data_IF_794787368846
#
_entry.id   IF_794787368846
#
_cell.length_a   1.000
_cell.length_b   1.000
_cell.length_c   1.000
_cell.angle_alpha   90.00
_cell.angle_beta   90.00
_cell.angle_gamma   90.00
#
_symmetry.space_group_name_H-M   'P 1'
#
loop_
_entity.id
_entity.type
_entity.pdbx_description
1 polymer ?
#
# COMPACT_ATOMS: atom_id res chain seq x y z
N UNK A 1 -1.60 18.46 -46.33
CA UNK A 1 -2.98 17.42 -46.93
C UNK A 1 -3.89 18.22 -47.60
N UNK A 2 -3.98 18.58 -49.05
CA UNK A 2 -5.43 18.78 -49.53
C UNK A 2 -5.89 18.09 -50.39
N UNK A 3 -7.24 18.24 -49.78
CA UNK A 3 -8.51 17.10 -50.53
C UNK A 3 -8.65 17.51 -51.28
N UNK A 4 -8.91 16.15 -51.91
CA UNK A 4 -9.84 16.22 -53.47
C UNK A 4 -11.42 15.85 -52.91
N UNK A 5 -12.23 17.39 -53.33
CA UNK A 5 -13.21 16.73 -53.71
C UNK A 5 -13.45 15.90 -54.98
N UNK A 6 -14.45 15.06 -54.92
CA UNK A 6 -15.30 14.72 -55.97
C UNK A 6 -16.19 13.84 -55.46
N UNK A 7 -17.53 13.73 -55.33
CA UNK A 7 -18.29 13.08 -55.01
C UNK A 7 -18.94 13.47 -56.67
N UNK A 8 -19.57 12.65 -57.72
CA UNK A 8 -21.13 12.23 -57.10
C UNK A 8 -21.92 10.40 -57.33
N UNK A 9 -23.22 10.13 -57.35
CA UNK A 9 -23.51 9.68 -56.92
C UNK A 9 -24.39 8.46 -57.07
N UNK A 10 -24.43 6.95 -56.85
CA UNK A 10 -25.23 5.63 -56.91
C UNK A 10 -25.73 5.00 -55.59
N UNK A 11 -25.94 5.97 -54.95
CA UNK A 11 -27.11 5.32 -54.13
C UNK A 11 -28.38 5.53 -54.39
N UNK A 12 -28.92 6.26 -55.32
CA UNK A 12 -30.26 7.25 -54.62
C UNK A 12 -30.95 6.38 -56.27
N UNK A 13 -31.19 5.76 -56.70
CA UNK A 13 -31.92 5.17 -57.56
C UNK A 13 -32.97 3.32 -57.52
N UNK A 14 -32.64 2.66 -56.15
CA UNK A 14 -33.07 1.87 -56.51
C UNK A 14 -34.17 1.88 -55.20
N UNK A 15 -34.89 2.19 -54.56
CA UNK A 15 -35.72 2.38 -53.55
C UNK A 15 -36.92 3.16 -54.43
N UNK A 16 -37.40 2.48 -55.59
CA UNK A 16 -38.46 2.61 -56.14
C UNK A 16 -38.33 1.57 -57.62
N UNK A 17 -39.61 0.10 -57.28
CA UNK A 17 -40.45 0.31 -57.94
C UNK A 17 -41.05 -1.15 -57.27
N UNK A 18 -42.39 -0.79 -56.86
CA UNK A 18 -43.40 -1.55 -57.28
C UNK A 18 -43.40 -2.83 -55.96
N UNK A 19 -44.48 -3.04 -55.14
CA UNK A 19 -45.71 -3.18 -54.58
C UNK A 19 -46.26 -3.89 -55.63
N UNK A 20 -46.29 -5.24 -55.81
CA UNK A 20 -46.85 -6.08 -56.28
C UNK A 20 -46.67 -7.93 -56.55
N UNK A 21 -47.42 -8.32 -55.77
CA UNK A 21 -47.49 -9.94 -55.84
C UNK A 21 -47.00 -10.94 -57.66
N UNK A 22 -46.64 -11.45 -57.52
CA UNK A 22 -45.99 -12.29 -58.48
C UNK A 22 -46.43 -12.97 -59.39
N UNK A 23 -46.20 -13.07 -61.00
CA UNK A 23 -46.17 -13.69 -61.70
C UNK A 23 -45.00 -14.71 -62.31
N UNK A 24 -44.84 -15.81 -62.38
CA UNK A 24 -43.47 -16.78 -62.08
C UNK A 24 -42.50 -17.39 -63.44
N UNK A 25 -42.76 -16.02 -64.71
CA UNK A 25 -42.54 -15.97 -65.77
C UNK A 25 -41.61 -14.92 -66.45
N UNK A 26 -41.52 -13.50 -65.73
CA UNK A 26 -40.80 -12.42 -66.34
C UNK A 26 -39.76 -12.24 -65.10
N UNK A 27 -39.29 -13.16 -64.19
CA UNK A 27 -37.86 -13.02 -63.57
C UNK A 27 -37.19 -13.30 -64.06
N UNK A 28 -37.19 -14.39 -65.33
CA UNK A 28 -36.41 -15.44 -65.78
C UNK A 28 -34.90 -14.47 -66.82
N UNK A 29 -35.96 -13.28 -67.89
CA UNK A 29 -34.85 -13.09 -68.23
C UNK A 29 -34.40 -11.83 -68.60
N UNK A 30 -35.08 -10.87 -67.30
CA UNK A 30 -34.38 -10.30 -66.46
C UNK A 30 -32.86 -10.45 -65.73
N UNK A 31 -32.81 -11.76 -65.13
CA UNK A 31 -32.32 -12.23 -65.03
C UNK A 31 -30.70 -12.92 -65.95
N UNK A 32 -31.22 -13.21 -66.57
CA UNK A 32 -30.08 -13.61 -67.95
C UNK A 32 -28.94 -12.35 -68.22
N UNK A 33 -29.57 -11.39 -68.77
CA UNK A 33 -29.34 -9.99 -69.05
C UNK A 33 -28.56 -9.40 -68.05
N UNK A 34 -29.03 -9.40 -66.39
CA UNK A 34 -27.55 -8.78 -65.68
C UNK A 34 -26.73 -10.23 -65.39
N UNK A 35 -26.68 -11.70 -66.09
CA UNK A 35 -25.85 -12.54 -65.85
C UNK A 35 -24.64 -11.97 -66.83
N UNK A 36 -24.34 -11.30 -68.05
CA UNK A 36 -24.17 -11.30 -69.39
C UNK A 36 -22.94 -10.10 -68.99
N UNK A 37 -23.69 -9.00 -68.16
CA UNK A 37 -22.39 -8.01 -67.51
C UNK A 37 -21.67 -8.24 -66.56
N UNK A 38 -20.82 -9.10 -66.51
CA UNK A 38 -20.31 -9.69 -65.44
C UNK A 38 -19.00 -8.34 -65.82
N UNK A 39 -18.76 -7.33 -65.42
CA UNK A 39 -17.47 -6.22 -65.15
C UNK A 39 -16.51 -7.38 -64.35
N UNK A 40 -15.44 -8.14 -64.81
CA UNK A 40 -14.49 -8.68 -64.66
C UNK A 40 -14.00 -7.14 -63.68
N UNK A 41 -13.66 -7.63 -62.09
CA UNK A 41 -13.09 -6.87 -61.43
C UNK A 41 -11.50 -6.89 -61.62
N UNK A 42 -11.28 -5.52 -61.64
CA UNK A 42 -9.95 -4.86 -61.77
C UNK A 42 -9.34 -5.07 -60.47
N UNK A 43 -8.54 -6.07 -60.08
CA UNK A 43 -8.43 -6.53 -58.83
C UNK A 43 -6.63 -5.34 -58.80
N UNK A 44 -7.39 -4.14 -58.46
CA UNK A 44 -6.66 -3.48 -58.04
C UNK A 44 -6.26 -3.91 -57.06
N UNK A 45 -4.94 -4.42 -56.90
CA UNK A 45 -3.68 -4.75 -55.51
C UNK A 45 -2.80 -3.84 -55.15
N UNK A 46 -3.87 -2.82 -54.17
CA UNK A 46 -3.13 -1.44 -53.51
C UNK A 46 -1.87 -2.46 -52.11
N UNK A 47 -0.92 -2.33 -53.22
CA UNK A 47 0.36 -2.75 -51.98
C UNK A 47 0.45 -1.50 -51.31
N UNK A 48 -0.49 -1.21 -50.15
CA UNK A 48 -0.43 -0.63 -49.07
C UNK A 48 0.48 -0.68 -48.22
N UNK A 49 1.64 -0.51 -48.95
CA UNK A 49 3.22 -0.67 -47.39
C UNK A 49 2.68 0.12 -46.27
N UNK A 50 1.74 0.30 -45.91
CA UNK A 50 1.46 1.19 -44.51
C UNK A 50 2.36 0.28 -43.24
N UNK A 51 2.86 -1.00 -43.73
CA UNK A 51 4.14 -1.51 -42.72
C UNK A 51 4.97 -0.80 -42.37
N UNK A 52 5.78 0.13 -43.47
CA UNK A 52 7.42 0.60 -43.64
C UNK A 52 7.25 1.92 -42.47
N UNK A 53 6.25 2.38 -42.38
CA UNK A 53 6.42 4.12 -41.57
C UNK A 53 6.34 3.63 -39.67
N UNK A 54 5.86 2.73 -39.69
CA UNK A 54 5.74 2.47 -37.72
C UNK A 54 6.21 2.04 -36.81
N UNK A 55 7.19 0.35 -37.35
CA UNK A 55 8.03 -0.65 -37.12
C UNK A 55 9.77 -0.23 -37.42
N UNK A 56 9.81 0.80 -38.67
CA UNK A 56 11.50 1.40 -38.65
C UNK A 56 11.59 2.36 -37.57
N UNK A 57 10.27 3.30 -37.37
CA UNK A 57 10.83 4.27 -36.60
C UNK A 57 10.46 3.98 -35.25
N UNK A 58 10.46 2.82 -34.75
CA UNK A 58 10.62 3.65 -32.97
C UNK A 58 11.96 3.66 -32.55
N UNK A 59 11.87 4.49 -31.58
CA UNK A 59 12.78 4.09 -30.36
C UNK A 59 12.62 2.56 -29.70
N UNK A 60 14.36 2.14 -29.84
CA UNK A 60 14.23 0.58 -29.72
C UNK A 60 14.63 0.12 -28.68
N UNK A 61 15.28 1.26 -27.81
CA UNK A 61 16.11 0.93 -26.37
C UNK A 61 15.86 2.15 -25.47
N UNK A 62 15.76 1.51 -24.81
CA UNK A 62 15.38 2.21 -23.07
C UNK A 62 16.41 3.03 -22.33
N UNK A 63 16.29 3.54 -21.69
CA UNK A 63 17.58 4.06 -21.15
C UNK A 63 18.47 3.22 -20.27
N UNK A 64 19.70 3.40 -19.96
CA UNK A 64 20.54 2.24 -19.63
C UNK A 64 20.37 2.26 -17.83
N UNK A 65 20.14 1.27 -17.43
CA UNK A 65 19.49 0.47 -15.86
C UNK A 65 20.82 1.03 -14.90
N UNK A 66 22.13 1.42 -15.30
CA UNK A 66 23.07 1.57 -14.52
C UNK A 66 23.17 0.35 -13.50
N UNK A 67 23.26 -0.85 -13.81
CA UNK A 67 23.39 -2.15 -13.40
C UNK A 67 25.07 -2.66 -12.99
N UNK A 68 25.51 -2.95 -12.54
CA UNK A 68 26.97 -3.53 -11.96
C UNK A 68 27.62 -3.23 -10.64
N UNK A 69 28.68 -3.04 -10.33
CA UNK A 69 29.49 -2.84 -9.09
C UNK A 69 29.38 -1.07 -8.77
N UNK A 70 28.62 -0.87 -7.51
CA UNK A 70 29.41 0.16 -7.04
C UNK A 70 30.14 0.91 -6.38
N UNK A 71 30.53 -0.77 -5.31
CA UNK A 71 31.90 -0.68 -4.40
C UNK A 71 32.86 -1.00 -5.11
N UNK A 72 33.80 -1.19 -5.44
CA UNK A 72 35.37 -1.91 -5.78
C UNK A 72 35.70 -2.79 -4.43
N UNK A 73 36.37 -3.52 -4.54
CA UNK A 73 36.96 -4.60 -3.42
C UNK A 73 37.86 -3.31 -2.59
N UNK A 74 37.98 -3.74 -1.35
CA UNK A 74 38.75 -2.75 0.02
C UNK A 74 38.33 -1.79 0.22
N UNK A 75 37.30 -1.14 -1.12
CA UNK A 75 36.62 0.00 -0.30
C UNK A 75 35.85 0.10 0.65
N UNK A 76 36.04 1.15 1.68
CA UNK A 76 35.15 1.61 2.76
C UNK A 76 33.80 1.48 2.45
N UNK A 77 32.70 1.12 3.37
CA UNK A 77 31.52 0.88 3.43
C UNK A 77 30.32 1.70 4.26
N UNK A 78 29.83 1.75 5.14
CA UNK A 78 28.74 2.43 5.89
C UNK A 78 27.47 1.07 6.00
N UNK A 79 27.00 0.60 7.22
CA UNK A 79 25.55 0.24 6.75
C UNK A 79 24.52 0.49 5.48
N UNK A 80 23.70 0.08 4.85
CA UNK A 80 22.89 0.70 3.79
C UNK A 80 23.63 1.16 2.43
N UNK A 81 24.66 0.77 2.23
CA UNK A 81 25.65 1.82 1.04
C UNK A 81 25.01 0.44 -0.06
N UNK A 82 24.79 0.93 -1.04
CA UNK A 82 24.95 -0.19 -1.96
C UNK A 82 26.09 -0.75 -2.22
N UNK A 83 26.20 -1.98 -2.82
CA UNK A 83 27.74 -2.34 -3.40
C UNK A 83 27.66 -3.07 -4.55
N UNK A 84 26.80 -3.69 -5.21
CA UNK A 84 26.34 -4.01 -6.14
C UNK A 84 24.96 -4.04 -6.58
N UNK A 85 24.58 -3.58 -7.89
CA UNK A 85 22.76 -3.51 -8.54
C UNK A 85 23.08 -4.95 -9.63
N UNK A 86 22.14 -5.41 -9.82
CA UNK A 86 22.20 -6.66 -10.65
C UNK A 86 20.91 -7.70 -10.97
N UNK A 87 20.45 -7.86 -12.16
CA UNK A 87 19.40 -8.76 -12.21
C UNK A 87 19.80 -10.51 -11.81
N UNK A 88 18.63 -10.69 -11.54
CA UNK A 88 18.85 -11.98 -10.58
C UNK A 88 20.40 -12.15 -10.03
N UNK A 89 20.88 -13.20 -9.27
CA UNK A 89 21.73 -13.31 -7.98
C UNK A 89 23.07 -13.83 -9.41
N UNK A 90 23.97 -13.38 -9.53
CA UNK A 90 25.31 -13.20 -9.95
C UNK A 90 25.99 -12.94 -8.73
N UNK A 91 25.65 -12.52 -7.93
CA UNK A 91 26.86 -12.26 -6.96
C UNK A 91 25.93 -12.74 -5.73
N UNK A 92 25.67 -13.11 -4.54
CA UNK A 92 25.48 -13.78 -3.49
C UNK A 92 25.82 -13.12 -1.90
N UNK A 93 25.13 -12.40 -1.33
CA UNK A 93 24.89 -12.15 -0.11
C UNK A 93 26.33 -12.64 0.90
N UNK A 94 27.46 -12.25 1.23
CA UNK A 94 28.17 -12.62 2.11
C UNK A 94 28.21 -12.65 3.53
N UNK A 95 29.32 -12.31 4.43
CA UNK A 95 29.18 -11.91 5.32
C UNK A 95 29.34 -10.35 5.56
N UNK A 96 28.46 -9.95 6.40
CA UNK A 96 27.98 -8.57 6.86
C UNK A 96 27.19 -7.83 5.34
N UNK A 97 26.94 -8.66 4.38
CA UNK A 97 25.94 -8.07 3.17
C UNK A 97 24.74 -8.76 3.84
N UNK A 98 23.46 -7.66 2.87
CA UNK A 98 22.12 -8.45 2.68
C UNK A 98 21.78 -8.15 1.04
N UNK A 99 20.77 -8.44 1.05
CA UNK A 99 20.52 -8.52 -0.62
C UNK A 99 18.79 -7.74 0.01
N UNK A 100 18.83 -7.31 -1.29
CA UNK A 100 17.09 -6.18 -1.30
C UNK A 100 16.54 -6.94 -2.27
N UNK A 101 14.73 -6.38 -2.45
CA UNK A 101 13.97 -7.06 -3.12
C UNK A 101 14.18 -7.76 -4.56
N UNK A 102 15.11 -6.44 -5.42
CA UNK A 102 15.98 -6.44 -6.43
C UNK A 102 16.80 -7.09 -6.82
N UNK A 103 17.38 -8.34 -5.81
CA UNK A 103 18.83 -8.52 -5.59
C UNK A 103 19.57 -7.57 -5.48
N UNK A 104 19.17 -6.54 -5.17
CA UNK A 104 21.00 -5.28 -4.70
C UNK A 104 21.61 -5.42 -3.72
N UNK A 105 23.10 -5.80 -3.94
CA UNK A 105 23.29 -6.20 -2.47
C UNK A 105 23.77 -5.04 -1.73
N UNK A 106 23.80 -4.83 -0.63
CA UNK A 106 24.01 -3.71 0.50
C UNK A 106 24.56 -4.27 1.66
N UNK A 107 25.88 -3.47 2.43
CA UNK A 107 26.66 -3.64 3.30
C UNK A 107 25.53 -3.35 4.65
N UNK A 108 25.44 -4.38 5.65
CA UNK A 108 25.02 -4.28 6.91
C UNK A 108 25.81 -3.58 7.73
N UNK A 109 27.17 -3.95 8.25
CA UNK A 109 27.95 -3.23 8.73
C UNK A 109 28.66 -2.24 8.43
N UNK A 110 29.48 -1.42 9.30
CA UNK A 110 30.77 -0.60 8.41
C UNK A 110 31.95 -1.45 8.69
N UNK A 111 32.83 -1.16 6.93
CA UNK A 111 33.70 -2.61 7.05
C UNK A 111 34.65 -1.97 5.91
N UNK A 112 35.04 -2.94 4.89
CA UNK A 112 35.84 -3.00 3.46
C UNK A 112 35.09 -4.01 2.66
N UNK A 113 34.81 -4.30 1.35
CA UNK A 113 34.25 -4.74 0.85
C UNK A 113 34.94 -5.94 0.53
N UNK A 114 34.82 -6.71 0.25
CA UNK A 114 35.75 -8.36 -0.32
C UNK A 114 34.62 -9.20 -1.66
N UNK A 115 35.43 -9.33 -2.40
CA UNK A 115 34.66 -10.45 -3.38
C UNK A 115 35.18 -11.59 -3.36
N UNK A 116 34.27 -12.83 -3.03
CA UNK A 116 35.63 -13.94 -2.81
C UNK A 116 34.54 -15.30 -3.27
N UNK A 117 35.06 -16.48 -3.22
CA UNK A 117 34.35 -17.65 -3.54
C UNK A 117 34.33 -18.32 -2.63
N UNK A 118 33.11 -19.09 -2.01
CA UNK A 118 33.00 -19.98 -0.74
C UNK A 118 32.67 -21.35 -1.14
N UNK A 119 33.96 -22.48 -1.80
CA UNK A 119 33.62 -23.93 -1.80
C UNK A 119 32.99 -24.63 -1.03
N UNK A 120 33.28 -24.51 0.28
CA UNK A 120 32.71 -24.97 1.45
C UNK A 120 31.68 -24.93 1.54
N UNK A 121 31.23 -23.42 1.67
CA UNK A 121 29.29 -23.16 1.63
C UNK A 121 28.67 -23.64 0.05
N UNK A 122 29.29 -23.29 -0.92
CA UNK A 122 28.47 -23.61 -2.49
C UNK A 122 29.51 -23.07 -3.45
N UNK A 123 29.70 -24.49 -4.08
CA UNK A 123 31.03 -24.95 -5.03
C UNK A 123 31.03 -23.73 -5.94
N UNK A 124 29.69 -23.19 -6.67
CA UNK A 124 29.62 -22.75 -7.88
C UNK A 124 29.45 -21.43 -7.84
N UNK A 125 28.94 -20.79 -6.61
CA UNK A 125 28.73 -19.30 -5.94
C UNK A 125 29.94 -18.76 -5.67
N UNK A 126 29.78 -17.36 -6.39
CA UNK A 126 30.60 -16.22 -5.82
C UNK A 126 29.72 -15.37 -4.69
N UNK A 127 30.38 -14.14 -3.86
CA UNK A 127 30.07 -13.64 -2.84
C UNK A 127 30.65 -12.40 -2.69
N UNK A 128 29.64 -11.88 -1.86
CA UNK A 128 30.38 -10.53 -1.71
C UNK A 128 29.78 -10.39 -0.13
N UNK A 129 31.28 -9.94 0.88
CA UNK A 129 30.98 -9.75 1.94
C UNK A 129 31.94 -8.35 2.01
N UNK A 130 31.53 -8.13 3.65
CA UNK A 130 32.23 -6.87 3.98
C UNK A 130 33.12 -7.04 5.58
N UNK A 131 34.09 -6.69 5.62
CA UNK A 131 35.16 -6.98 6.73
C UNK A 131 35.33 -6.08 7.39
N UNK A 132 35.66 -6.21 8.59
CA UNK A 132 35.88 -5.03 10.06
C UNK A 132 37.18 -4.52 9.42
N UNK A 133 38.21 -5.25 9.41
CA UNK A 133 39.94 -4.78 9.38
C UNK A 133 39.99 -5.09 7.46
N UNK A 134 40.66 -4.35 6.67
CA UNK A 134 40.72 -4.14 5.68
C UNK A 134 41.69 -5.53 5.44
N UNK A 135 42.53 -5.69 5.88
CA UNK A 135 43.91 -7.03 6.57
C UNK A 135 42.94 -8.38 6.03
N UNK A 136 41.49 -8.15 6.32
CA UNK A 136 40.89 -9.69 6.86
C UNK A 136 40.27 -10.36 5.39
N UNK A 137 40.78 -11.14 5.26
CA UNK A 137 40.48 -12.61 4.01
C UNK A 137 39.38 -13.29 3.79
N UNK A 138 38.39 -13.09 3.00
CA UNK A 138 36.84 -14.08 3.24
C UNK A 138 36.99 -15.37 2.12
N UNK A 139 37.02 -16.43 1.87
CA UNK A 139 36.19 -17.16 3.44
C UNK A 139 36.42 -16.59 4.44
N UNK A 140 36.11 -16.96 5.85
CA UNK A 140 36.74 -17.45 7.04
C UNK A 140 36.43 -19.09 7.20
N UNK A 141 37.41 -19.41 7.70
CA UNK A 141 37.46 -20.92 7.82
C UNK A 141 36.52 -21.46 8.97
N UNK A 142 36.23 -22.84 8.47
CA UNK A 142 34.20 -23.47 9.31
C UNK A 142 34.54 -22.97 10.79
N UNK A 143 35.43 -23.14 11.70
CA UNK A 143 35.75 -23.25 12.88
C UNK A 143 36.22 -22.09 13.29
N UNK A 144 36.57 -21.36 12.87
CA UNK A 144 37.05 -19.80 13.54
C UNK A 144 35.80 -19.46 14.06
N UNK A 145 36.15 -18.45 15.26
CA UNK A 145 35.12 -17.45 15.90
C UNK A 145 34.74 -16.43 15.22
N UNK A 146 33.33 -15.91 15.19
CA UNK A 146 32.65 -14.88 14.24
C UNK A 146 33.43 -13.91 14.98
N UNK A 147 33.50 -12.53 13.80
CA UNK A 147 33.69 -11.45 14.42
C UNK A 147 32.67 -10.79 14.42
N UNK A 148 32.16 -9.74 15.51
CA UNK A 148 31.06 -9.26 15.62
C UNK A 148 31.44 -7.24 16.25
N UNK A 149 30.89 -6.75 15.79
CA UNK A 149 31.13 -5.23 16.36
C UNK A 149 29.64 -5.09 17.35
N UNK A 150 30.24 -4.27 18.41
CA UNK A 150 28.63 -3.83 19.48
C UNK A 150 28.24 -3.25 19.00
N UNK A 151 28.64 -1.86 18.44
CA UNK A 151 28.08 -0.83 17.71
C UNK A 151 27.40 0.40 18.46
N UNK A 152 27.72 0.40 19.75
CA UNK A 152 26.71 0.62 20.50
C UNK A 152 27.78 2.02 21.43
N UNK A 153 27.48 3.05 22.00
CA UNK A 153 28.61 3.71 22.80
C UNK A 153 28.08 4.27 24.29
N UNK A 154 28.25 3.77 25.03
CA UNK A 154 28.43 4.15 26.34
C UNK A 154 27.18 5.46 26.70
N UNK A 155 26.20 5.61 27.27
CA UNK A 155 25.56 6.86 27.84
C UNK A 155 25.23 6.90 28.86
N UNK A 156 25.75 7.33 30.11
CA UNK A 156 24.79 7.64 31.44
C UNK A 156 23.50 7.42 31.40
N UNK A 157 22.98 6.35 32.04
CA UNK A 157 21.22 6.53 32.08
C UNK A 157 20.81 7.66 33.57
N UNK A 158 20.29 8.35 32.43
CA UNK A 158 19.47 9.36 33.94
C UNK A 158 18.09 8.44 34.57
N UNK A 159 18.28 8.18 36.10
CA UNK A 159 17.54 7.61 36.63
C UNK A 159 16.57 8.54 36.92
N UNK A 160 15.55 8.13 36.33
CA UNK A 160 13.76 9.54 36.45
C UNK A 160 13.72 9.56 38.16
N UNK A 161 14.57 11.09 38.52
CA UNK A 161 13.86 11.34 39.78
C UNK A 161 12.29 11.06 40.19
N UNK A 162 11.87 10.20 41.20
CA UNK A 162 10.70 10.01 41.27
C UNK A 162 10.48 11.26 42.11
N UNK A 163 9.50 11.70 41.17
CA UNK A 163 8.83 13.32 41.40
C UNK A 163 7.73 12.51 42.72
N UNK A 164 8.65 13.19 43.80
CA UNK A 164 7.75 13.75 45.23
C UNK A 164 6.94 14.36 44.63
N UNK A 165 5.70 14.26 44.75
CA UNK A 165 4.66 14.97 44.17
C UNK A 165 4.57 16.63 44.62
N UNK A 166 5.21 17.07 43.37
CA UNK A 166 4.98 18.65 43.60
C UNK A 166 3.62 18.99 43.27
N UNK A 167 3.71 19.94 44.64
CA UNK A 167 2.21 20.33 44.51
C UNK A 167 2.48 21.33 43.25
N UNK A 168 1.26 20.89 42.69
CA UNK A 168 0.98 21.95 41.48
C UNK A 168 1.61 23.83 41.46
N UNK A 169 2.36 23.84 41.61
CA UNK A 169 2.54 25.62 41.50
C UNK A 169 1.50 26.13 40.83
N UNK A 170 0.12 26.78 41.01
CA UNK A 170 -0.23 27.57 40.16
C UNK A 170 0.16 28.58 39.60
N UNK A 171 0.44 28.48 38.47
CA UNK A 171 1.03 30.25 37.66
C UNK A 171 -0.31 31.05 37.94
N UNK A 172 -0.14 31.85 38.87
CA UNK A 172 -0.92 33.26 39.50
C UNK A 172 -0.89 33.88 38.39
N UNK A 173 -2.12 33.99 37.19
CA UNK A 173 -2.62 34.87 36.56
C UNK A 173 -3.17 35.94 37.60
N UNK A 174 -1.98 36.81 37.61
CA UNK A 174 -2.14 38.38 38.13
C UNK A 174 -3.05 39.19 37.52
N UNK A 175 -3.89 39.31 37.84
CA UNK A 175 -4.90 40.68 37.47
C UNK A 175 -4.73 41.82 38.42
N UNK A 176 -4.48 42.81 38.73
CA UNK A 176 -4.15 43.94 39.25
C UNK A 176 -5.21 44.08 39.80
N UNK A 177 -5.64 44.82 41.13
CA UNK A 177 -6.62 45.52 42.11
C UNK A 177 -7.12 44.78 42.66
N UNK A 178 -7.22 44.84 43.82
CA UNK A 178 -7.94 45.12 44.41
C UNK A 178 -7.65 44.46 46.44
N UNK A 179 -7.59 45.07 46.88
CA UNK A 179 -7.66 44.92 48.16
C UNK A 179 -8.73 43.56 49.36
N UNK A 180 -7.93 42.81 50.03
CA UNK A 180 -8.60 41.66 50.54
C UNK A 180 -8.00 40.51 51.19
N UNK A 181 -8.21 40.54 52.61
CA UNK A 181 -7.26 39.74 53.28
C UNK A 181 -8.56 38.54 53.55
N UNK A 182 -8.38 37.13 52.81
CA UNK A 182 -9.20 35.92 52.64
C UNK A 182 -8.87 34.81 52.14
N UNK A 183 -7.99 34.46 52.69
CA UNK A 183 -7.40 32.59 52.31
C UNK A 183 -9.02 31.65 52.20
N UNK A 184 -9.55 32.02 51.27
CA UNK A 184 -10.49 31.02 50.79
C UNK A 184 -9.91 29.89 50.45
N UNK A 185 -9.90 28.99 51.42
CA UNK A 185 -9.30 27.31 51.05
C UNK A 185 -10.48 26.80 49.55
N UNK A 186 -10.26 27.23 48.86
CA UNK A 186 -11.35 26.61 47.48
C UNK A 186 -10.85 24.97 47.88
N UNK A 187 -12.12 24.78 48.42
CA UNK A 187 -12.30 23.03 48.96
C UNK A 187 -12.74 22.80 47.14
N UNK A 188 -12.10 22.26 46.34
CA UNK A 188 -12.24 22.13 45.24
C UNK A 188 -13.42 20.35 45.66
N UNK A 189 -14.98 21.09 45.09
CA UNK A 189 -16.06 20.48 45.26
C UNK A 189 -15.60 19.11 44.63
N UNK A 190 -15.46 17.74 45.04
CA UNK A 190 -15.42 17.14 44.08
C UNK A 190 -16.93 17.34 43.24
N UNK A 191 -16.65 17.13 41.86
CA UNK A 191 -17.86 17.64 41.03
C UNK A 191 -18.31 16.30 40.77
N UNK A 192 -20.06 16.57 41.63
CA UNK A 192 -20.85 15.04 41.47
C UNK A 192 -20.23 14.38 40.05
N UNK A 193 -19.67 13.38 40.44
CA UNK A 193 -19.00 12.60 39.28
C UNK A 193 -20.42 11.86 38.27
N UNK A 194 -20.45 12.49 36.72
CA UNK A 194 -21.45 12.45 36.19
C UNK A 194 -21.10 10.63 36.05
N UNK A 195 -22.73 10.19 35.89
CA UNK A 195 -22.64 8.62 36.04
C UNK A 195 -21.60 8.25 34.52
N UNK A 196 -20.67 7.21 34.12
CA UNK A 196 -20.06 7.41 33.53
C UNK A 196 -18.72 8.09 33.35
N UNK A 197 -18.16 9.19 33.79
CA UNK A 197 -16.75 9.67 34.20
C UNK A 197 -16.32 9.27 35.32
N UNK A 198 -16.54 8.71 35.79
CA UNK A 198 -15.37 7.55 37.11
C UNK A 198 -14.02 7.03 36.10
N UNK A 199 -13.21 7.58 36.62
CA UNK A 199 -11.88 7.33 35.77
C UNK A 199 -11.24 7.68 34.80
N UNK A 200 -11.67 9.41 34.36
CA UNK A 200 -11.33 10.04 32.95
C UNK A 200 -10.09 10.79 33.71
N UNK A 201 -8.99 10.84 32.93
CA UNK A 201 -8.12 11.79 33.32
C UNK A 201 -7.85 12.36 32.42
N UNK A 202 -8.16 13.73 32.68
CA UNK A 202 -8.27 14.96 31.53
C UNK A 202 -6.87 16.14 31.75
N UNK A 203 -6.75 15.92 30.93
CA UNK A 203 -4.95 17.01 30.67
C UNK A 203 -5.49 18.25 30.31
N UNK A 204 -4.58 18.93 30.96
CA UNK A 204 -4.98 20.59 30.17
C UNK A 204 -4.11 20.63 28.77
N UNK A 205 -4.81 20.58 27.97
CA UNK A 205 -4.27 20.93 26.23
C UNK A 205 -3.63 22.19 26.13
N UNK A 206 -2.87 22.75 25.11
CA UNK A 206 -2.86 24.20 24.86
C UNK A 206 -4.19 24.72 24.29
N UNK A 207 -4.20 25.92 24.42
CA UNK A 207 -5.89 26.14 24.11
C UNK A 207 -6.87 26.32 25.69
N UNK A 208 -6.24 26.36 26.77
CA UNK A 208 -7.16 26.28 27.62
C UNK A 208 -8.61 24.80 27.81
N UNK A 209 -8.14 24.12 26.80
CA UNK A 209 -9.50 22.87 27.14
C UNK A 209 -9.07 21.32 27.82
N UNK A 210 -9.21 21.28 28.12
CA UNK A 210 -9.68 19.76 29.33
C UNK A 210 -9.98 18.47 28.05
N UNK A 211 -9.02 17.50 28.65
CA UNK A 211 -9.39 16.34 27.14
C UNK A 211 -9.00 15.15 27.54
N UNK A 212 -8.74 14.14 27.47
CA UNK A 212 -8.55 13.07 27.60
C UNK A 212 -7.37 13.03 26.21
N UNK A 213 -6.46 11.79 26.57
CA UNK A 213 -5.57 12.01 25.17
C UNK A 213 -6.08 10.52 25.22
N UNK A 214 -6.28 10.73 23.32
CA UNK A 214 -6.66 9.72 22.06
C UNK A 214 -6.00 8.52 22.53
N UNK A 215 -4.97 8.00 22.89
CA UNK A 215 -4.85 7.09 23.36
C UNK A 215 -5.33 5.90 24.67
N UNK A 216 -5.89 7.16 26.14
CA UNK A 216 -6.92 6.85 27.03
C UNK A 216 -7.82 6.63 26.23
N UNK A 217 -8.45 7.17 25.42
CA UNK A 217 -10.08 6.82 24.98
C UNK A 217 -9.74 5.62 24.48
N UNK A 218 -8.77 5.25 23.66
CA UNK A 218 -8.45 4.00 22.73
C UNK A 218 -8.67 2.55 23.76
N UNK A 219 -7.59 3.22 25.10
CA UNK A 219 -7.10 1.89 25.91
C UNK A 219 -8.80 2.28 27.21
N UNK A 220 -9.68 2.73 26.64
CA UNK A 220 -10.78 2.81 27.95
C UNK A 220 -11.39 1.39 28.05
N UNK A 221 -11.55 0.81 26.91
CA UNK A 221 -12.07 -1.08 26.88
C UNK A 221 -11.42 -1.74 27.59
N UNK A 222 -9.97 -1.45 27.25
CA UNK A 222 -8.71 -2.40 27.95
C UNK A 222 -8.75 -1.82 29.85
N UNK A 223 -9.03 -0.91 30.38
CA UNK A 223 -9.26 -0.48 31.57
C UNK A 223 -10.22 -1.15 31.78
N UNK A 224 -11.35 -0.62 31.42
CA UNK A 224 -12.24 -1.45 32.36
C UNK A 224 -12.56 -2.84 31.77
N UNK A 225 -11.96 -3.44 31.33
CA UNK A 225 -11.55 -4.78 31.64
C UNK A 225 -12.73 -5.60 30.81
N UNK A 226 -12.90 -4.80 29.43
CA UNK A 226 -14.29 -5.68 28.33
C UNK A 226 -13.78 -6.39 27.58
N UNK A 227 -13.52 -7.60 27.73
CA UNK A 227 -12.90 -8.58 26.54
C UNK A 227 -13.96 -8.50 25.29
N UNK A 228 -13.69 -7.93 23.85
CA UNK A 228 -14.56 -8.33 22.86
C UNK A 228 -14.09 -9.80 22.17
N UNK A 229 -15.17 -10.55 21.90
CA UNK A 229 -15.19 -11.61 21.13
C UNK A 229 -14.58 -11.27 19.94
N UNK A 230 -13.19 -11.69 19.33
CA UNK A 230 -12.89 -11.05 17.75
C UNK A 230 -14.04 -12.21 17.36
N UNK A 231 -14.50 -10.99 15.90
CA UNK A 231 -15.24 -11.58 15.05
C UNK A 231 -14.55 -12.66 13.87
N UNK A 232 -15.18 -13.69 13.55
CA UNK A 232 -15.22 -14.83 13.09
C UNK A 232 -15.73 -14.72 11.52
N UNK A 233 -14.89 -14.27 10.65
CA UNK A 233 -15.56 -14.28 9.08
C UNK A 233 -16.22 -15.48 8.94
N UNK A 234 -16.84 -15.65 8.14
CA UNK A 234 -17.80 -16.74 7.23
C UNK A 234 -18.44 -18.29 8.59
N UNK A 235 -18.70 -17.44 9.85
CA UNK A 235 -19.22 -18.74 10.39
C UNK A 235 -20.52 -18.49 10.18
N UNK A 236 -21.60 -19.32 9.57
CA UNK A 236 -22.54 -19.44 9.61
C UNK A 236 -23.70 -19.76 10.29
N UNK A 237 -22.92 -20.47 11.69
CA UNK A 237 -24.07 -21.22 12.50
C UNK A 237 -24.43 -19.78 13.64
N UNK A 238 -23.51 -19.49 13.69
CA UNK A 238 -23.35 -18.09 14.32
C UNK A 238 -24.70 -17.06 14.35
N UNK A 239 -24.12 -16.54 12.33
CA UNK A 239 -24.95 -15.97 11.66
C UNK A 239 -26.61 -16.05 11.99
N UNK A 240 -26.63 -17.56 11.32
CA UNK A 240 -28.14 -18.06 11.87
C UNK A 240 -28.87 -18.10 13.08
N UNK A 241 -27.92 -18.54 14.31
CA UNK A 241 -28.53 -18.17 15.63
C UNK A 241 -28.88 -17.13 15.89
N UNK A 242 -27.86 -15.66 15.38
CA UNK A 242 -28.16 -14.12 15.61
C UNK A 242 -29.14 -14.09 15.08
N UNK A 243 -29.91 -14.80 13.53
CA UNK A 243 -31.09 -14.33 12.67
C UNK A 243 -32.37 -14.92 13.63
N UNK A 244 -31.98 -15.78 14.63
CA UNK A 244 -33.27 -16.42 14.72
C UNK A 244 -33.54 -15.67 16.13
N UNK A 245 -32.34 -15.41 16.89
CA UNK A 245 -32.91 -14.98 18.30
C UNK A 245 -33.26 -13.32 17.87
N UNK A 246 -33.30 -12.90 16.91
CA UNK A 246 -33.84 -11.53 16.52
C UNK A 246 -35.09 -11.82 15.66
N UNK A 247 -35.03 -12.39 15.10
CA UNK A 247 -36.94 -13.41 14.77
C UNK A 247 -37.69 -13.23 16.03
N UNK A 248 -37.03 -13.93 16.76
CA UNK A 248 -38.04 -14.29 18.34
C UNK A 248 -38.42 -12.98 19.03
N UNK A 249 -37.10 -12.07 19.03
CA UNK A 249 -37.20 -10.64 19.94
C UNK A 249 -38.33 -9.72 18.99
N UNK A 250 -38.02 -9.98 17.59
CA UNK A 250 -39.35 -9.13 16.92
C UNK A 250 -40.53 -9.93 16.83
N UNK A 251 -41.16 -11.22 17.26
CA UNK A 251 -42.03 -12.12 17.36
C UNK A 251 -42.52 -11.60 18.55
N UNK A 252 -41.59 -11.28 19.67
CA UNK A 252 -42.04 -10.72 20.98
C UNK A 252 -42.73 -9.67 20.62
N UNK A 253 -42.21 -8.27 20.18
CA UNK A 253 -42.75 -7.28 20.00
C UNK A 253 -44.05 -7.33 19.54
N UNK A 254 -44.12 -7.69 18.32
CA UNK A 254 -45.25 -7.77 17.47
C UNK A 254 -46.64 -8.29 18.28
N UNK A 255 -46.46 -9.49 19.42
CA UNK A 255 -47.18 -9.90 20.21
C UNK A 255 -47.57 -8.81 21.50
N UNK A 256 -46.70 -8.30 22.13
CA UNK A 256 -46.67 -7.18 22.91
C UNK A 256 -47.46 -5.82 22.12
N UNK A 257 -47.10 -5.40 20.95
CA UNK A 257 -47.69 -4.58 20.24
C UNK A 257 -48.55 -4.76 19.72
N UNK A 258 -49.64 -5.73 19.77
CA UNK A 258 -51.30 -6.22 19.92
C UNK A 258 -51.99 -6.42 20.85
N UNK A 259 -51.64 -6.27 22.16
CA UNK A 259 -52.09 -5.96 23.45
C UNK A 259 -53.02 -4.90 24.19
N UNK A 260 -52.88 -3.83 23.29
CA UNK A 260 -52.89 -2.46 23.33
C UNK A 260 -54.24 -2.23 23.34
N UNK A 261 -54.97 -2.93 22.37
CA UNK A 261 -55.59 -2.41 21.44
C UNK A 261 -57.28 -3.50 21.48
N UNK A 262 -57.48 -3.83 22.80
CA UNK A 262 -58.99 -4.46 23.14
C UNK A 262 -59.45 -4.31 24.46
N UNK A 263 -60.56 -3.12 24.40
CA UNK A 263 -61.62 -2.73 24.93
C UNK A 263 -62.63 -3.18 23.71
#
# INVERSE_FOLDING_TARGET
>A
MLLPRLQPPLRAAIASIARSAPSVQSTACLNEAFAALALKPLVFVRHASHAQQGAVNKAKDGPGKRLGAKKSGEQYVIPGNIIFRQRGTHWFPGDNCAMGRDHTIYATESGYVKYYKDPERHPKRQYIGVVFKRDQVLPLPRNSHRRRRLNMVAVKMEVPEVAEGGEVAVSGVTLEGGEGEGRKEVKVKKAKARKGEEGRDLKLRPGYMYRESNWEIGRAAERAGVKVKPFKPRDRWTAWKKREVRFAKNAEKRSLGRKIGGK
#
